data_IF_850570443939
#
_entry.id   IF_850570443939
#
_cell.length_a   1.000
_cell.length_b   1.000
_cell.length_c   1.000
_cell.angle_alpha   90.00
_cell.angle_beta   90.00
_cell.angle_gamma   90.00
#
_symmetry.space_group_name_H-M   'P 1'
#
loop_
_entity.id
_entity.type
_entity.pdbx_description
1 polymer ?
#
# COMPACT_ATOMS: atom_id res chain seq x y z
N UNK A 1 -33.16 -22.03 22.62
CA UNK A 1 -33.14 -22.80 21.38
C UNK A 1 -31.69 -21.69 20.85
N UNK A 2 -30.68 -22.12 20.90
CA UNK A 2 -29.69 -21.36 19.91
C UNK A 2 -30.09 -21.81 18.06
N UNK A 3 -29.99 -20.91 17.32
CA UNK A 3 -30.04 -21.33 15.70
C UNK A 3 -28.68 -22.06 15.53
N UNK A 4 -28.52 -23.24 14.58
CA UNK A 4 -27.26 -24.11 14.23
C UNK A 4 -26.74 -23.21 13.14
N UNK A 5 -25.47 -22.53 13.81
CA UNK A 5 -24.68 -21.62 13.19
C UNK A 5 -23.74 -22.48 12.67
N UNK A 6 -23.32 -22.32 11.15
CA UNK A 6 -22.37 -22.55 10.32
C UNK A 6 -21.00 -22.57 10.83
N UNK A 7 -20.19 -23.29 10.87
CA UNK A 7 -18.74 -23.00 11.25
C UNK A 7 -18.20 -22.00 9.30
N UNK A 8 -18.25 -20.85 9.68
CA UNK A 8 -17.96 -19.85 8.31
C UNK A 8 -18.80 -18.56 7.80
N UNK A 9 -20.22 -18.81 8.56
CA UNK A 9 -21.03 -18.04 8.71
C UNK A 9 -20.82 -16.29 8.55
N UNK A 10 -19.44 -15.88 9.63
CA UNK A 10 -18.54 -14.91 9.65
C UNK A 10 -17.55 -14.14 9.36
N UNK A 11 -17.48 -14.58 7.95
CA UNK A 11 -16.11 -14.09 6.77
C UNK A 11 -16.14 -12.77 6.46
N UNK A 12 -15.88 -11.78 7.18
CA UNK A 12 -15.72 -10.32 6.88
C UNK A 12 -16.03 -9.96 5.53
N UNK A 13 -17.08 -8.79 5.91
CA UNK A 13 -17.88 -8.08 4.69
C UNK A 13 -17.12 -7.16 5.07
N UNK A 14 -16.36 -6.26 3.90
CA UNK A 14 -15.79 -5.09 4.10
C UNK A 14 -16.61 -4.21 2.92
N UNK A 15 -17.19 -2.58 3.78
CA UNK A 15 -17.74 -1.49 3.10
C UNK A 15 -16.57 -0.93 2.57
N UNK A 16 -16.45 -0.52 1.12
CA UNK A 16 -15.57 0.21 0.30
C UNK A 16 -15.42 1.70 0.10
N UNK A 17 -15.05 2.50 0.04
CA UNK A 17 -14.97 4.00 0.06
C UNK A 17 -16.37 4.69 -0.40
N UNK A 18 -16.55 3.84 -1.78
CA UNK A 18 -17.74 3.73 -2.49
C UNK A 18 -18.89 3.42 -2.34
N UNK A 19 -19.16 2.92 -0.96
CA UNK A 19 -20.19 2.54 -0.38
C UNK A 19 -20.31 0.97 -0.81
N UNK A 20 -20.48 0.65 -1.89
CA UNK A 20 -20.27 -1.11 -2.21
C UNK A 20 -19.63 -2.08 -1.25
N UNK A 21 -20.41 -2.99 -0.62
CA UNK A 21 -19.67 -4.39 0.05
C UNK A 21 -19.32 -5.20 -0.76
N UNK A 22 -17.89 -5.71 -0.22
CA UNK A 22 -17.40 -7.57 -0.95
C UNK A 22 -17.65 -7.84 0.14
N UNK A 23 -16.74 -8.98 0.02
CA UNK A 23 -16.41 -10.17 1.18
C UNK A 23 -14.54 -10.31 0.85
N UNK A 24 -14.18 -10.38 2.01
CA UNK A 24 -12.85 -10.70 2.13
C UNK A 24 -12.23 -11.51 1.49
N UNK A 25 -12.79 -13.40 1.59
CA UNK A 25 -12.43 -13.95 1.03
C UNK A 25 -12.55 -14.13 -0.37
N UNK A 26 -13.11 -13.42 -1.02
CA UNK A 26 -13.18 -13.25 -2.48
C UNK A 26 -12.37 -12.37 -3.14
N UNK A 27 -11.33 -12.08 -2.28
CA UNK A 27 -9.87 -11.34 -2.66
C UNK A 27 -8.99 -12.00 -3.02
N UNK A 28 -8.44 -12.05 -3.82
CA UNK A 28 -7.06 -12.94 -3.99
C UNK A 28 -5.73 -12.87 -3.56
N UNK A 29 -4.72 -13.54 -2.85
CA UNK A 29 -3.37 -12.99 -2.61
C UNK A 29 -2.70 -12.31 -3.55
N UNK A 30 -2.47 -12.49 -4.53
CA UNK A 30 -1.90 -11.08 -5.69
C UNK A 30 -3.42 -10.19 -6.42
N UNK A 31 -4.36 -10.50 -5.74
CA UNK A 31 -5.17 -9.16 -6.26
C UNK A 31 -4.45 -8.08 -5.98
N UNK A 32 -4.57 -7.07 -7.21
CA UNK A 32 -4.12 -5.13 -6.67
C UNK A 32 -5.13 -4.60 -7.34
N UNK A 33 -6.11 -5.26 -8.24
CA UNK A 33 -7.57 -4.24 -8.83
C UNK A 33 -8.56 -4.84 -8.03
N UNK A 34 -9.67 -4.27 -8.19
CA UNK A 34 -11.01 -4.77 -7.45
C UNK A 34 -11.92 -3.96 -8.82
N UNK A 35 -12.45 -4.65 -10.01
CA UNK A 35 -13.63 -3.74 -10.33
C UNK A 35 -14.71 -3.84 -9.88
N UNK A 36 -15.01 -2.61 -9.37
CA UNK A 36 -16.33 -2.58 -8.60
C UNK A 36 -17.29 -2.01 -8.70
N UNK A 37 -18.66 -2.85 -8.29
CA UNK A 37 -20.34 -2.70 -8.74
C UNK A 37 -20.39 -0.91 -9.11
N UNK A 38 -19.73 0.00 -8.55
CA UNK A 38 -19.93 1.29 -8.55
C UNK A 38 -19.49 1.95 -10.28
N UNK A 39 -19.11 0.99 -10.79
CA UNK A 39 -18.14 0.94 -12.03
C UNK A 39 -16.43 1.52 -12.14
N UNK A 40 -15.78 2.01 -11.01
CA UNK A 40 -14.73 2.24 -10.97
C UNK A 40 -13.72 0.82 -10.60
N UNK A 41 -11.97 1.21 -10.81
CA UNK A 41 -11.67 0.22 -10.12
C UNK A 41 -10.74 0.81 -9.01
N UNK A 42 -10.81 -0.20 -8.17
CA UNK A 42 -10.25 -0.03 -6.67
C UNK A 42 -8.74 -0.37 -6.21
N UNK A 43 -7.63 0.33 -5.94
CA UNK A 43 -6.39 -0.67 -5.91
C UNK A 43 -6.28 -1.33 -4.21
N UNK A 44 -6.27 -3.23 -4.15
CA UNK A 44 -6.04 -3.42 -3.12
C UNK A 44 -4.87 -3.56 -2.85
N UNK A 45 -3.96 -3.60 -1.17
CA UNK A 45 -2.98 -4.02 -1.02
C UNK A 45 -3.42 -4.88 0.66
N UNK A 46 -2.51 -5.47 0.57
CA UNK A 46 -2.47 -6.60 1.97
C UNK A 46 -1.03 -7.13 2.37
N UNK A 47 -1.68 -6.92 3.49
CA UNK A 47 -0.07 -6.92 4.66
C UNK A 47 1.41 -7.77 4.01
N UNK A 48 0.86 -9.12 3.19
CA UNK A 48 1.43 -10.12 2.71
C UNK A 48 2.58 -9.21 0.75
N UNK A 49 1.74 -8.29 0.53
CA UNK A 49 2.36 -7.69 -0.23
C UNK A 49 3.67 -7.05 0.40
N UNK A 50 5.03 -7.24 -0.63
CA UNK A 50 6.33 -6.75 -0.52
C UNK A 50 5.94 -5.21 -0.79
N UNK A 51 6.98 -4.11 0.21
CA UNK A 51 6.74 -2.52 -0.51
C UNK A 51 7.60 -2.50 -1.73
N UNK A 52 8.35 -3.62 -2.30
CA UNK A 52 8.76 -3.57 -3.75
C UNK A 52 7.83 -3.64 -4.84
N UNK A 53 6.62 -3.84 -4.86
CA UNK A 53 5.51 -3.60 -5.42
C UNK A 53 5.29 -2.11 -5.51
N UNK A 54 6.00 -1.26 -4.60
CA UNK A 54 6.33 0.48 -4.98
C UNK A 54 7.39 0.90 -5.29
N UNK A 55 8.13 0.20 -4.74
CA UNK A 55 9.82 0.86 -4.69
C UNK A 55 10.64 -0.35 -5.23
N UNK A 56 12.36 0.23 -6.02
CA UNK A 56 12.89 -0.92 -6.25
C UNK A 56 13.72 -1.14 -5.04
N UNK A 57 13.79 -2.69 -5.01
CA UNK A 57 14.65 -3.03 -3.52
C UNK A 57 15.17 -2.37 -2.81
N UNK A 58 16.57 -1.80 -3.88
CA UNK A 58 17.43 -0.64 -3.00
C UNK A 58 16.97 0.24 -2.32
N UNK A 59 16.11 0.33 -2.79
CA UNK A 59 15.11 2.28 -2.16
C UNK A 59 14.12 1.44 -0.40
N UNK A 60 13.65 -0.01 -1.32
CA UNK A 60 13.38 -0.16 0.37
C UNK A 60 14.00 -0.68 1.48
N UNK A 61 15.37 -1.35 1.17
CA UNK A 61 16.72 -0.98 2.56
C UNK A 61 17.20 0.04 2.57
N UNK A 62 17.17 1.20 1.68
CA UNK A 62 17.69 2.72 2.49
C UNK A 62 16.32 3.27 3.58
N UNK A 63 14.79 2.60 2.99
CA UNK A 63 13.86 3.30 3.77
C UNK A 63 13.88 2.89 5.20
N UNK A 64 14.26 1.34 5.37
CA UNK A 64 14.34 0.12 6.31
C UNK A 64 15.79 0.65 6.96
N UNK A 65 16.56 1.25 6.77
CA UNK A 65 17.26 1.73 7.48
C UNK A 65 17.40 3.48 7.89
N UNK A 66 16.74 3.88 7.41
CA UNK A 66 16.83 5.42 7.54
C UNK A 66 15.06 5.73 8.61
N UNK A 67 14.37 5.02 8.65
CA UNK A 67 13.00 4.82 9.14
C UNK A 67 12.98 4.00 10.19
N UNK A 68 12.96 4.86 11.37
CA UNK A 68 12.70 4.03 12.88
C UNK A 68 11.23 3.90 13.15
N UNK A 69 10.83 2.66 13.27
CA UNK A 69 9.33 2.13 13.44
C UNK A 69 9.37 1.72 14.92
N UNK A 70 7.89 2.61 15.78
CA UNK A 70 8.04 2.40 17.07
C UNK A 70 7.19 1.07 17.54
N UNK A 71 6.85 -0.09 16.57
CA UNK A 71 5.84 -0.77 16.62
C UNK A 71 6.57 -2.28 16.80
N UNK A 72 5.80 -3.19 16.60
CA UNK A 72 6.66 -4.61 16.78
C UNK A 72 6.21 -5.37 15.97
N UNK A 73 5.97 -4.58 14.30
CA UNK A 73 5.83 -4.97 13.01
C UNK A 73 7.59 -5.05 12.44
N UNK A 74 8.60 -4.45 13.49
CA UNK A 74 9.64 -4.44 12.83
C UNK A 74 10.08 -3.23 12.05
N UNK A 75 11.03 -3.61 10.72
CA UNK A 75 11.45 -2.73 9.75
C UNK A 75 10.10 -2.03 8.89
N UNK A 76 10.74 -0.81 8.34
CA UNK A 76 9.63 -0.30 7.48
C UNK A 76 8.94 -1.29 6.60
N UNK A 77 7.65 -1.53 6.17
CA UNK A 77 7.06 -2.81 5.46
C UNK A 77 5.52 -1.65 4.70
N UNK A 78 5.20 -2.47 4.39
CA UNK A 78 3.78 -2.01 3.60
C UNK A 78 2.80 -1.79 4.81
N UNK A 79 3.17 -2.31 5.71
CA UNK A 79 1.60 -2.05 6.74
C UNK A 79 1.86 -0.24 6.99
N UNK A 80 3.36 0.03 7.02
CA UNK A 80 3.72 1.32 7.33
C UNK A 80 3.94 2.47 6.20
N UNK A 81 3.79 1.74 4.72
CA UNK A 81 3.57 2.65 4.15
C UNK A 81 2.02 2.98 3.70
N UNK A 82 0.84 1.75 3.95
CA UNK A 82 -0.29 2.38 3.99
C UNK A 82 -1.04 2.87 5.10
N UNK A 83 -0.11 2.85 6.54
CA UNK A 83 0.02 4.00 7.56
C UNK A 83 0.06 5.17 7.03
N UNK A 84 0.60 5.63 6.59
CA UNK A 84 1.38 6.36 5.76
C UNK A 84 0.28 6.98 4.68
N UNK A 85 -0.44 6.35 3.76
CA UNK A 85 -1.24 6.44 2.72
C UNK A 85 -2.74 6.55 3.53
N UNK A 86 -3.21 5.80 4.82
CA UNK A 86 -4.19 6.44 5.21
C UNK A 86 -4.50 7.27 5.96
N UNK A 87 -3.39 8.11 6.55
CA UNK A 87 -3.08 9.44 7.53
C UNK A 87 -3.04 10.18 6.04
N UNK A 88 -2.82 10.72 5.01
CA UNK A 88 -3.36 11.52 4.39
C UNK A 88 -4.41 11.48 3.79
N UNK A 89 -5.19 10.13 3.30
CA UNK A 89 -6.36 10.20 2.62
C UNK A 89 -7.41 9.43 3.52
N UNK A 90 -7.94 9.69 4.68
CA UNK A 90 -8.51 8.46 5.44
C UNK A 90 -9.89 8.68 5.14
N UNK A 91 -10.73 9.35 4.21
CA UNK A 91 -11.91 9.07 3.54
C UNK A 91 -11.79 8.07 2.25
N UNK A 92 -10.49 7.59 1.73
CA UNK A 92 -10.44 7.19 0.31
C UNK A 92 -9.68 6.24 0.58
N UNK A 93 -9.86 5.13 1.70
CA UNK A 93 -8.96 4.13 2.39
C UNK A 93 -9.78 3.59 3.20
N UNK A 94 -10.24 2.22 3.11
CA UNK A 94 -10.69 1.53 4.26
C UNK A 94 -9.41 0.42 4.18
N UNK A 95 -9.79 0.14 5.66
CA UNK A 95 -8.50 -0.90 6.23
C UNK A 95 -9.37 -1.62 6.82
N UNK A 96 -9.01 -3.34 7.00
CA UNK A 96 -9.70 -4.32 7.68
C UNK A 96 -8.76 -5.43 8.20
N UNK A 97 -9.10 -6.08 9.90
CA UNK A 97 -8.12 -6.38 10.35
C UNK A 97 -8.76 -8.10 10.46
N UNK A 98 -8.61 -8.66 9.28
CA UNK A 98 -9.02 -10.19 9.31
C UNK A 98 -7.92 -11.22 9.66
N UNK A 99 -6.70 -10.95 10.61
CA UNK A 99 -6.11 -12.04 11.12
C UNK A 99 -6.99 -13.45 12.01
N UNK A 100 -8.16 -12.91 12.53
CA UNK A 100 -8.68 -14.14 13.07
C UNK A 100 -9.58 -15.06 12.13
N UNK A 101 -9.52 -14.75 10.41
CA UNK A 101 -9.53 -15.47 9.63
C UNK A 101 -8.74 -15.88 8.69
N UNK A 102 -8.81 -17.34 9.64
CA UNK A 102 -8.35 -18.24 8.83
C UNK A 102 -7.89 -18.65 7.05
N UNK A 103 -9.07 -18.63 6.72
CA UNK A 103 -9.30 -19.08 5.54
C UNK A 103 -8.37 -17.91 4.57
N UNK A 104 -8.35 -16.83 4.50
CA UNK A 104 -7.68 -15.89 3.26
C UNK A 104 -5.77 -15.63 3.27
N UNK A 105 -5.37 -16.13 4.41
CA UNK A 105 -4.20 -15.99 4.11
C UNK A 105 -3.20 -14.97 4.67
N UNK A 106 -3.88 -13.47 4.78
CA UNK A 106 -3.60 -12.19 4.67
C UNK A 106 -4.07 -11.85 6.24
N UNK A 107 -3.39 -10.80 6.80
CA UNK A 107 -4.30 -10.19 8.16
C UNK A 107 -4.51 -9.06 8.02
N UNK A 108 -4.02 -8.44 7.39
CA UNK A 108 -4.42 -6.51 6.90
C UNK A 108 -4.91 -6.55 5.09
N UNK A 109 -5.72 -5.84 5.24
CA UNK A 109 -6.45 -5.54 3.74
C UNK A 109 -6.36 -4.29 3.81
N UNK A 110 -5.94 -3.36 2.59
CA UNK A 110 -6.84 -2.25 2.30
C UNK A 110 -7.33 -1.76 1.08
N UNK A 111 -8.34 -1.34 0.56
CA UNK A 111 -8.99 -1.10 -0.63
C UNK A 111 -9.09 0.55 -0.44
N UNK A 112 -8.63 1.19 -1.73
CA UNK A 112 -8.91 2.34 -1.91
C UNK A 112 -9.92 2.84 -2.71
N UNK A 113 -10.24 3.81 -2.64
CA UNK A 113 -11.55 4.62 -4.18
C UNK A 113 -10.46 5.02 -5.78
N UNK A 114 -9.49 4.73 -5.58
CA UNK A 114 -8.17 4.99 -6.37
C UNK A 114 -7.47 3.69 -6.89
N UNK A 115 -7.44 3.92 -8.39
CA UNK A 115 -6.64 2.55 -9.10
C UNK A 115 -5.20 2.36 -8.54
N UNK A 116 -4.56 0.97 -8.52
CA UNK A 116 -3.28 0.58 -8.18
C UNK A 116 -2.18 1.64 -8.85
N UNK A 117 -2.61 2.26 -9.93
CA UNK A 117 -1.60 3.55 -10.30
C UNK A 117 -1.67 4.90 -9.69
N UNK A 118 -2.67 4.94 -9.72
CA UNK A 118 -2.90 6.36 -9.06
C UNK A 118 -2.04 6.39 -7.19
N UNK A 119 -2.95 4.71 -6.82
CA UNK A 119 -1.96 4.58 -5.17
C UNK A 119 -0.36 4.56 -5.64
N UNK A 120 0.10 3.74 -6.44
CA UNK A 120 1.40 3.72 -6.74
C UNK A 120 2.28 5.49 -6.81
N UNK A 121 2.06 6.42 -7.39
CA UNK A 121 1.96 7.84 -7.51
C UNK A 121 2.28 8.27 -6.23
N UNK A 122 1.03 8.18 -5.80
CA UNK A 122 0.61 8.36 -4.10
C UNK A 122 1.53 7.58 -2.98
N UNK A 123 2.00 6.40 -3.29
CA UNK A 123 3.08 6.31 -2.27
C UNK A 123 4.19 6.80 -2.62
N UNK A 124 4.85 6.88 -3.61
CA UNK A 124 5.70 7.38 -4.16
C UNK A 124 5.96 9.29 -3.27
N UNK A 125 5.06 9.87 -3.82
CA UNK A 125 4.74 11.02 -2.99
C UNK A 125 5.01 10.95 -1.84
N UNK A 126 3.90 10.28 -0.87
CA UNK A 126 4.68 10.46 0.10
C UNK A 126 5.41 10.12 0.69
N UNK A 127 6.25 8.94 0.23
CA UNK A 127 7.85 8.54 1.10
C UNK A 127 8.83 9.86 0.34
N UNK A 128 8.64 10.20 -0.72
CA UNK A 128 9.28 11.54 -1.29
C UNK A 128 9.24 12.67 0.11
N UNK A 129 8.14 12.90 0.44
CA UNK A 129 7.50 13.99 1.37
C UNK A 129 8.31 13.66 2.21
N UNK A 130 8.39 12.32 3.04
CA UNK A 130 8.48 11.79 4.23
C UNK A 130 10.37 12.06 4.28
N UNK A 131 11.00 11.79 3.41
CA UNK A 131 12.12 12.20 3.12
C UNK A 131 12.46 13.36 3.29
N UNK A 132 12.12 14.40 2.60
CA UNK A 132 12.10 15.83 2.47
C UNK A 132 12.06 16.25 4.13
N UNK A 133 10.77 16.01 4.59
CA UNK A 133 10.73 16.00 6.16
C UNK A 133 12.07 15.69 6.60
N UNK A 134 12.80 14.52 6.57
CA UNK A 134 13.35 14.17 7.84
C UNK A 134 14.89 14.68 7.34
N UNK A 135 15.15 15.11 5.92
CA UNK A 135 16.06 16.04 5.85
C UNK A 135 16.42 17.24 6.23
N UNK A 136 15.08 17.78 6.17
CA UNK A 136 15.09 19.41 7.01
C UNK A 136 15.06 19.14 8.26
N UNK A 137 14.71 18.56 8.88
CA UNK A 137 15.44 18.20 10.25
C UNK A 137 16.69 17.49 10.55
N UNK A 138 17.76 17.41 9.49
CA UNK A 138 19.07 16.93 9.88
C UNK A 138 20.18 18.22 9.62
N UNK A 139 19.61 19.56 10.07
CA UNK A 139 20.68 20.82 10.17
C UNK A 139 21.96 20.63 9.33
N UNK A 140 21.05 20.42 7.77
CA UNK A 140 22.36 20.06 6.82
C UNK A 140 21.58 20.77 5.37
N UNK A 141 21.92 22.13 5.26
CA UNK A 141 21.63 22.78 4.09
C UNK A 141 22.20 22.36 3.21
N UNK A 142 23.16 21.68 3.20
CA UNK A 142 23.61 21.50 1.36
C UNK A 142 23.14 20.40 1.12
N UNK A 143 23.09 19.16 1.77
CA UNK A 143 22.02 17.95 1.69
C UNK A 143 20.24 18.60 1.40
N UNK A 144 19.90 19.65 1.83
CA UNK A 144 18.39 20.05 1.88
C UNK A 144 18.51 20.66 0.32
N UNK A 145 19.36 21.23 0.24
CA UNK A 145 19.47 21.97 -0.88
C UNK A 145 19.64 21.16 -2.38
N UNK A 146 20.45 19.78 -2.59
CA UNK A 146 20.65 19.33 -3.11
C UNK A 146 19.60 18.22 -3.34
N UNK A 147 19.10 17.93 -2.25
CA UNK A 147 17.78 16.91 -2.65
C UNK A 147 16.10 18.02 -3.01
N UNK A 148 16.66 19.34 -3.42
CA UNK A 148 15.41 19.93 -3.75
C UNK A 148 15.81 20.03 -5.18
N UNK A 149 17.29 20.08 -5.45
CA UNK A 149 17.56 20.30 -6.63
C UNK A 149 16.77 18.59 -7.58
N UNK A 150 17.02 17.82 -6.89
CA UNK A 150 17.02 16.64 -7.15
C UNK A 150 15.50 16.24 -7.61
N UNK A 151 14.39 17.21 -6.65
CA UNK A 151 13.04 17.12 -6.78
C UNK A 151 12.42 17.56 -7.94
N UNK A 152 13.00 18.71 -8.20
CA UNK A 152 12.86 19.59 -9.23
C UNK A 152 12.41 18.87 -10.81
N UNK A 153 13.42 17.98 -11.08
CA UNK A 153 13.37 17.28 -11.88
C UNK A 153 12.91 15.40 -11.72
N UNK A 154 11.94 15.26 -10.94
CA UNK A 154 11.94 14.09 -10.59
C UNK A 154 10.11 13.94 -10.81
N UNK A 155 9.72 13.34 -12.34
CA UNK A 155 8.27 13.14 -12.56
C UNK A 155 7.70 11.95 -11.68
N UNK A 156 7.29 12.16 -11.01
CA UNK A 156 6.23 10.85 -10.07
C UNK A 156 5.61 9.78 -11.85
N UNK A 157 5.12 10.30 -12.30
CA UNK A 157 3.95 9.61 -13.20
C UNK A 157 5.07 8.81 -14.32
N UNK A 158 6.06 9.56 -14.71
CA UNK A 158 6.96 9.10 -15.39
C UNK A 158 7.79 7.61 -14.34
N UNK A 159 8.21 8.16 -13.18
CA UNK A 159 8.92 7.06 -12.30
C UNK A 159 7.21 5.66 -12.37
N UNK A 160 6.46 6.30 -12.32
CA UNK A 160 5.96 4.70 -12.08
C UNK A 160 5.16 3.63 -13.34
N UNK A 161 5.39 4.72 -14.34
CA UNK A 161 5.30 4.42 -15.45
C UNK A 161 6.15 3.19 -16.16
N UNK A 162 7.20 4.01 -16.10
CA UNK A 162 8.89 3.47 -16.01
C UNK A 162 9.02 1.89 -15.15
N UNK A 163 8.29 2.15 -13.81
CA UNK A 163 8.62 0.56 -12.70
C UNK A 163 7.80 -0.12 -13.39
N UNK A 164 6.80 0.30 -13.41
CA UNK A 164 5.45 -0.35 -14.02
C UNK A 164 5.50 -1.55 -15.08
N UNK A 165 6.37 -0.90 -16.24
CA UNK A 165 6.86 -1.38 -17.59
C UNK A 165 7.15 -2.35 -17.46
N UNK A 166 8.85 -2.25 -16.32
CA UNK A 166 9.66 -3.07 -16.26
C UNK A 166 9.17 -4.42 -15.46
N UNK A 167 8.46 -4.12 -14.33
CA UNK A 167 7.94 -5.15 -13.18
C UNK A 167 7.47 -6.33 -13.36
N UNK A 168 6.46 -5.95 -15.27
CA UNK A 168 5.04 -6.62 -15.40
C UNK A 168 4.16 -7.43 -14.10
N UNK A 169 3.63 -6.23 -13.90
CA UNK A 169 2.53 -6.70 -12.42
C UNK A 169 1.43 -7.44 -12.90
N UNK A 170 1.07 -8.40 -13.73
CA UNK A 170 -0.22 -8.35 -14.27
C UNK A 170 -0.35 -9.85 -13.83
N UNK A 171 0.38 -10.86 -13.04
CA UNK A 171 0.55 -12.03 -12.10
C UNK A 171 1.04 -12.19 -11.23
N UNK A 172 0.18 -13.02 -10.68
CA UNK A 172 0.33 -13.65 -9.17
C UNK A 172 1.60 -14.36 -8.92
N UNK A 173 2.72 -14.30 -9.35
CA UNK A 173 3.87 -14.52 -9.23
C UNK A 173 4.50 -13.42 -9.47
N UNK A 174 4.74 -11.79 -8.42
CA UNK A 174 5.48 -10.88 -8.95
C UNK A 174 6.53 -11.80 -7.99
N UNK A 175 7.87 -12.08 -8.70
CA UNK A 175 8.83 -12.92 -8.68
C UNK A 175 9.82 -11.72 -8.87
N UNK A 176 10.93 -11.77 -8.04
CA UNK A 176 12.05 -10.58 -7.95
C UNK A 176 12.72 -10.90 -9.43
N UNK A 177 13.20 -9.98 -10.38
CA UNK A 177 14.49 -10.03 -11.36
C UNK A 177 15.99 -10.07 -11.13
#
# INVERSE_FOLDING_TARGET
MAEPRVPGESGGELTLPCEETIRVADLDMGLRELDCACGETHAVVMDIHPPSRFFPEFLVDVLRQTIETEDDLGEFGTTHLMGIVMEEFPEAVVSEDVSENGSVGYSLVWVTDFDSRRLHEVAVELVVELMEHAISHAENDAAMTEFEEQMLDFDVAEFVEQYRARRDFDDEHDTPA
#
